data_IF_725450712518
#
_entry.id   IF_725450712518
#
_cell.length_a   1.000
_cell.length_b   1.000
_cell.length_c   1.000
_cell.angle_alpha   90.00
_cell.angle_beta   90.00
_cell.angle_gamma   90.00
#
_symmetry.space_group_name_H-M   'P 1'
#
loop_
_entity.id
_entity.type
_entity.pdbx_description
1 polymer ?
#
# COMPACT_ATOMS: atom_id res chain seq x y z
N UNK A 1 15.71 -32.84 -11.07
CA UNK A 1 15.95 -31.31 -11.04
C UNK A 1 15.26 -30.87 -9.87
N UNK A 2 15.28 -30.31 -9.38
CA UNK A 2 14.67 -29.45 -8.26
C UNK A 2 15.06 -27.79 -8.60
N UNK A 3 13.53 -27.60 -9.66
CA UNK A 3 13.19 -25.76 -9.77
C UNK A 3 12.76 -25.18 -8.33
N UNK A 4 13.68 -24.78 -8.32
CA UNK A 4 13.37 -23.96 -7.36
C UNK A 4 12.42 -22.89 -7.31
N UNK A 5 11.34 -23.29 -6.41
CA UNK A 5 10.15 -22.70 -6.64
C UNK A 5 10.42 -20.95 -5.56
N UNK A 6 11.00 -20.12 -6.55
CA UNK A 6 11.33 -18.64 -6.41
C UNK A 6 9.64 -18.47 -5.89
N UNK A 7 9.37 -18.22 -4.40
CA UNK A 7 8.31 -17.36 -3.67
C UNK A 7 8.28 -16.21 -4.37
N UNK A 8 7.36 -15.75 -5.42
CA UNK A 8 6.83 -14.71 -6.14
C UNK A 8 6.89 -13.13 -5.40
N UNK A 9 7.78 -13.31 -4.85
CA UNK A 9 7.73 -11.25 -4.66
C UNK A 9 6.69 -10.72 -4.76
N UNK A 10 5.95 -10.27 -4.52
CA UNK A 10 4.57 -9.73 -4.91
C UNK A 10 5.48 -8.23 -4.91
N UNK A 11 5.81 -8.55 -6.18
CA UNK A 11 6.68 -7.05 -7.12
C UNK A 11 5.13 -6.19 -7.66
N UNK A 12 4.18 -6.38 -7.31
CA UNK A 12 2.92 -5.79 -7.58
C UNK A 12 3.21 -3.90 -6.90
N UNK A 13 3.11 -3.43 -7.61
CA UNK A 13 2.76 -1.54 -7.08
C UNK A 13 1.49 -1.61 -6.98
N UNK A 14 1.37 -0.64 -5.58
CA UNK A 14 0.05 -0.45 -5.11
C UNK A 14 -0.33 1.71 -4.84
N UNK A 15 -1.22 1.81 -5.38
CA UNK A 15 -1.46 3.43 -5.13
C UNK A 15 -1.73 3.35 -3.09
N UNK A 16 -1.00 4.36 -1.88
CA UNK A 16 -1.66 4.53 -1.25
C UNK A 16 -1.43 6.11 -0.78
N UNK A 17 -2.01 6.01 0.78
CA UNK A 17 -1.35 7.68 1.40
C UNK A 17 -0.81 7.06 2.73
N UNK A 18 -0.34 7.80 3.20
CA UNK A 18 0.25 7.79 4.60
C UNK A 18 -1.03 8.21 5.87
N UNK A 19 -1.16 7.30 6.49
CA UNK A 19 -2.05 7.62 7.76
C UNK A 19 -1.41 8.64 8.87
N UNK A 20 -2.54 9.89 8.36
CA UNK A 20 -2.28 11.35 9.49
C UNK A 20 -1.72 10.90 10.83
N UNK A 21 -2.27 9.52 11.35
CA UNK A 21 -2.10 9.54 12.82
C UNK A 21 -0.70 8.55 13.53
N UNK A 22 -0.22 8.02 12.42
CA UNK A 22 0.81 6.80 12.37
C UNK A 22 2.05 6.35 11.81
N UNK A 23 1.37 7.46 10.71
CA UNK A 23 2.31 7.58 9.55
C UNK A 23 2.51 5.69 8.47
N UNK A 24 1.92 4.81 8.94
CA UNK A 24 1.75 3.47 8.45
C UNK A 24 1.27 3.94 6.60
N UNK A 25 1.17 3.32 5.78
CA UNK A 25 0.84 3.55 4.55
C UNK A 25 -0.58 2.83 4.30
N UNK A 26 -1.18 3.45 3.97
CA UNK A 26 -2.91 2.74 3.43
C UNK A 26 -2.94 2.49 2.10
N UNK A 27 -3.35 0.85 1.87
CA UNK A 27 -3.27 1.02 0.50
C UNK A 27 -4.74 0.91 0.17
N UNK A 28 -4.90 1.08 -1.10
CA UNK A 28 -6.52 1.57 -1.24
C UNK A 28 -6.03 0.82 -3.05
N UNK A 29 -5.46 0.84 -3.89
CA UNK A 29 -5.38 0.29 -5.39
C UNK A 29 -4.72 -0.32 -5.87
N UNK A 30 -4.29 -1.18 -6.45
CA UNK A 30 -3.50 -1.69 -7.65
C UNK A 30 -2.95 -0.86 -8.77
N UNK A 31 -1.48 -0.43 -8.57
CA UNK A 31 -1.29 0.29 -9.83
C UNK A 31 -1.01 -0.79 -10.80
N UNK A 32 -1.50 -0.55 -11.92
CA UNK A 32 -0.87 -1.44 -13.45
C UNK A 32 -0.56 -0.83 -14.31
N UNK A 33 0.34 0.54 -14.01
CA UNK A 33 1.28 1.22 -14.54
C UNK A 33 2.40 0.72 -14.28
N UNK A 34 2.50 -0.43 -13.65
CA UNK A 34 3.82 -0.89 -12.81
C UNK A 34 5.07 0.58 -12.78
N UNK A 35 4.40 1.09 -12.13
CA UNK A 35 5.34 2.32 -11.68
C UNK A 35 5.16 3.50 -12.44
N UNK A 36 4.96 3.76 -14.15
CA UNK A 36 5.04 4.69 -14.95
C UNK A 36 4.15 5.52 -15.04
N UNK A 37 3.03 5.51 -14.83
CA UNK A 37 1.47 6.36 -14.94
C UNK A 37 1.73 7.37 -13.90
N UNK A 38 1.94 8.71 -13.85
CA UNK A 38 1.13 9.16 -12.58
C UNK A 38 -0.51 9.19 -12.11
N UNK A 39 -0.36 9.04 -10.47
CA UNK A 39 -1.70 8.57 -9.91
C UNK A 39 -2.43 9.84 -10.39
N UNK A 40 -4.03 9.14 -11.04
CA UNK A 40 -5.09 10.03 -11.11
C UNK A 40 -5.15 10.91 -9.54
N UNK A 41 -5.86 12.24 -9.99
CA UNK A 41 -6.36 12.57 -8.32
C UNK A 41 -8.31 11.39 -8.53
N UNK A 42 -8.01 11.03 -6.83
CA UNK A 42 -9.76 10.88 -6.63
C UNK A 42 -10.54 11.90 -6.25
N UNK A 43 -11.77 11.84 -6.69
CA UNK A 43 -12.91 12.93 -6.35
C UNK A 43 -13.28 12.62 -4.74
N UNK A 44 -12.77 11.63 -3.93
CA UNK A 44 -13.38 11.34 -3.29
C UNK A 44 -12.18 10.29 -2.40
N UNK A 45 -11.79 10.38 -0.93
CA UNK A 45 -10.76 9.03 -0.65
C UNK A 45 -11.00 9.10 0.48
N UNK A 46 -12.24 8.53 1.35
CA UNK A 46 -12.51 8.47 2.27
C UNK A 46 -11.57 6.73 3.05
N UNK A 47 -11.12 7.11 3.98
CA UNK A 47 -10.02 5.19 4.17
C UNK A 47 -9.42 5.15 5.71
N UNK A 48 -9.65 4.58 6.27
CA UNK A 48 -9.65 3.62 7.87
C UNK A 48 -7.80 3.15 7.70
N UNK A 49 -6.68 3.49 8.49
CA UNK A 49 -6.05 2.61 8.55
C UNK A 49 -5.57 1.36 8.98
N UNK A 50 -5.49 0.20 8.64
CA UNK A 50 -5.25 -0.98 8.29
C UNK A 50 -4.68 -1.60 9.83
N UNK A 51 -3.54 -0.79 10.67
CA UNK A 51 -3.21 -1.14 11.46
C UNK A 51 -4.18 -1.25 12.31
N UNK A 52 -3.86 -2.19 13.37
CA UNK A 52 -5.11 -3.05 13.97
C UNK A 52 -4.69 -1.91 15.61
N UNK A 53 -4.04 -1.44 15.92
CA UNK A 53 -3.65 -0.27 16.78
C UNK A 53 -4.15 0.92 16.61
N UNK A 54 -4.25 1.33 15.17
CA UNK A 54 -4.52 2.40 15.06
C UNK A 54 -6.00 2.77 14.22
N UNK A 55 -6.43 1.89 13.91
CA UNK A 55 -7.70 2.08 12.62
C UNK A 55 -8.40 4.23 13.04
N UNK A 56 -7.48 4.48 12.80
CA UNK A 56 -7.54 6.12 12.02
C UNK A 56 -8.26 5.99 10.88
N UNK A 57 -9.60 6.71 10.72
CA UNK A 57 -10.29 6.96 10.06
C UNK A 57 -10.22 8.57 9.68
N UNK A 58 -10.55 8.81 8.86
CA UNK A 58 -10.22 10.35 7.66
C UNK A 58 -10.37 10.87 6.30
N UNK A 59 -10.56 12.22 5.79
CA UNK A 59 -10.97 12.31 4.28
C UNK A 59 -9.21 12.25 4.18
N UNK A 60 -8.87 11.78 2.98
CA UNK A 60 -7.47 11.99 1.92
C UNK A 60 -7.65 12.27 0.84
N UNK A 61 -9.29 12.62 0.34
CA UNK A 61 -8.75 13.35 -0.96
C UNK A 61 -7.98 14.33 -1.41
N UNK A 62 -7.40 14.95 -0.42
CA UNK A 62 -6.60 16.09 -0.92
C UNK A 62 -5.01 15.83 -0.22
N UNK A 63 -4.78 14.22 0.09
CA UNK A 63 -3.21 13.40 0.69
C UNK A 63 -2.42 13.60 -0.95
N UNK A 64 -1.17 13.39 -0.60
CA UNK A 64 -0.76 13.02 -1.55
C UNK A 64 -0.63 11.34 -1.43
N UNK A 65 -0.65 11.05 -2.82
CA UNK A 65 -1.11 9.43 -3.33
C UNK A 65 0.45 9.57 -3.79
N UNK A 66 1.04 8.07 -3.38
CA UNK A 66 2.16 7.74 -3.59
C UNK A 66 2.32 6.04 -3.67
N UNK A 67 3.35 5.41 -4.03
CA UNK A 67 3.42 4.44 -4.65
C UNK A 67 4.06 3.39 -4.07
N UNK A 68 3.77 2.39 -3.48
CA UNK A 68 4.36 1.31 -2.15
C UNK A 68 4.73 0.15 -3.18
N UNK A 69 5.47 -0.75 -2.48
CA UNK A 69 5.79 -2.27 -3.13
C UNK A 69 5.61 -3.12 -1.57
N UNK A 70 4.82 -3.63 -1.53
CA UNK A 70 4.33 -5.04 -0.93
C UNK A 70 5.76 -5.40 -0.69
N UNK A 71 6.96 -5.29 -0.43
CA UNK A 71 8.16 -6.09 0.25
C UNK A 71 8.06 -7.07 1.47
N UNK A 72 8.10 -8.88 0.29
CA UNK A 72 8.00 -9.93 1.36
C UNK A 72 8.67 -10.13 2.27
N UNK A 73 9.22 -9.08 2.99
CA UNK A 73 10.15 -8.66 4.22
C UNK A 73 9.21 -8.46 5.34
N UNK A 74 7.77 -7.74 4.86
CA UNK A 74 6.55 -7.45 5.81
C UNK A 74 5.66 -8.69 6.72
N UNK A 75 6.28 -9.86 6.51
CA UNK A 75 5.41 -10.65 6.41
C UNK A 75 6.71 -11.56 7.84
N UNK A 76 7.22 -11.22 8.94
CA UNK A 76 7.84 -12.08 9.87
C UNK A 76 8.33 -11.00 11.22
N UNK A 77 6.94 -10.59 11.61
CA UNK A 77 7.18 -10.05 12.59
C UNK A 77 5.92 -10.32 13.61
N UNK A 78 5.60 -11.57 13.68
CA UNK A 78 4.54 -12.09 14.76
C UNK A 78 4.70 -13.72 14.91
N UNK A 79 5.18 -14.00 16.17
CA UNK A 79 5.47 -14.80 16.80
C UNK A 79 6.34 -15.85 17.14
#
# INVERSE_FOLDING_TARGET
MRIVQWSKVDARWYLGVLCRKCEAPILFALDHSEGEAKPARAEKLLLTCSRAECGHKADYTTAKVSRFQKSSRAQNEAT
#
